data_IF_901023902183
#
_entry.id   IF_901023902183
#
_cell.length_a   1.000
_cell.length_b   1.000
_cell.length_c   1.000
_cell.angle_alpha   90.00
_cell.angle_beta   90.00
_cell.angle_gamma   90.00
#
_symmetry.space_group_name_H-M   'P 1'
#
loop_
_entity.id
_entity.type
_entity.pdbx_description
1 polymer ?
#
# COMPACT_ATOMS: atom_id res chain seq x y z
N UNK A 1 -2.02 -27.57 -5.09
CA UNK A 1 -3.61 -27.38 -4.53
C UNK A 1 -3.98 -27.97 -2.91
N UNK A 2 -2.88 -29.13 -2.77
CA UNK A 2 -3.16 -29.74 -1.66
C UNK A 2 -2.15 -29.05 -0.71
N UNK A 3 -0.96 -28.55 -0.61
CA UNK A 3 -0.37 -28.09 -0.17
C UNK A 3 -0.49 -26.61 0.69
N UNK A 4 -1.61 -25.47 -0.45
CA UNK A 4 -2.12 -24.57 -0.29
C UNK A 4 -3.44 -24.62 0.98
N UNK A 5 -4.54 -26.08 0.92
CA UNK A 5 -4.96 -26.44 2.04
C UNK A 5 -4.39 -26.79 3.34
N UNK A 6 -3.39 -27.54 3.15
CA UNK A 6 -3.17 -27.85 4.80
C UNK A 6 -2.21 -26.96 5.84
N UNK A 7 -1.75 -25.68 5.02
CA UNK A 7 -1.54 -24.66 5.05
C UNK A 7 -2.14 -23.49 6.11
N UNK A 8 -3.64 -23.54 5.95
CA UNK A 8 -3.88 -22.70 6.09
C UNK A 8 -5.04 -22.65 7.71
N UNK A 9 -4.31 -23.17 8.29
CA UNK A 9 -4.79 -23.16 9.98
C UNK A 9 -3.71 -22.86 10.72
N UNK A 10 -2.50 -23.67 10.31
CA UNK A 10 -0.97 -23.85 11.30
C UNK A 10 0.06 -22.99 10.33
N UNK A 11 0.06 -22.98 9.12
CA UNK A 11 0.96 -22.15 8.56
C UNK A 11 1.07 -20.48 8.67
N UNK A 12 -0.04 -19.90 8.94
CA UNK A 12 0.25 -18.65 9.87
C UNK A 12 1.28 -18.38 10.87
N UNK A 13 1.33 -19.35 11.66
CA UNK A 13 2.27 -19.92 12.78
C UNK A 13 3.59 -19.53 12.37
N UNK A 14 3.97 -20.52 11.33
CA UNK A 14 5.25 -20.54 10.54
C UNK A 14 5.97 -19.34 9.29
N UNK A 15 4.52 -18.80 8.94
CA UNK A 15 4.80 -17.69 8.41
C UNK A 15 5.20 -16.54 9.22
N UNK A 16 4.47 -16.44 10.58
CA UNK A 16 4.80 -15.46 11.43
C UNK A 16 6.00 -15.56 12.14
N UNK A 17 6.20 -16.39 12.50
CA UNK A 17 8.05 -17.23 13.29
C UNK A 17 9.20 -16.76 11.85
N UNK A 18 8.58 -16.76 10.67
CA UNK A 18 9.74 -16.39 9.94
C UNK A 18 10.06 -14.93 9.54
N UNK A 19 8.68 -14.43 9.98
CA UNK A 19 9.15 -12.90 9.87
C UNK A 19 9.21 -12.46 10.64
N UNK A 20 8.78 -12.75 11.99
CA UNK A 20 9.47 -12.35 13.67
C UNK A 20 10.93 -12.13 13.68
N UNK A 21 11.14 -13.63 12.89
CA UNK A 21 13.10 -14.02 13.01
C UNK A 21 13.84 -13.24 12.21
N UNK A 22 13.08 -13.56 10.71
CA UNK A 22 13.71 -12.60 9.30
C UNK A 22 14.78 -13.82 9.01
N UNK A 23 14.75 -15.26 9.73
CA UNK A 23 15.15 -16.17 9.30
C UNK A 23 14.39 -17.54 8.51
N UNK A 24 15.33 -18.11 7.35
CA UNK A 24 14.17 -19.04 6.93
C UNK A 24 14.35 -20.01 7.78
N UNK A 25 12.91 -20.85 8.07
CA UNK A 25 12.28 -21.63 8.82
C UNK A 25 12.11 -23.02 7.94
N UNK A 26 12.80 -24.60 8.26
CA UNK A 26 12.10 -25.18 7.42
C UNK A 26 11.10 -25.77 8.01
N UNK A 27 9.91 -26.12 7.35
CA UNK A 27 8.93 -27.09 8.45
C UNK A 27 8.61 -28.46 7.61
N UNK A 28 8.12 -29.01 8.89
CA UNK A 28 7.83 -30.72 7.58
C UNK A 28 6.14 -30.51 8.01
N UNK A 29 5.13 -30.31 6.69
CA UNK A 29 4.20 -30.28 7.05
C UNK A 29 3.53 -31.84 7.22
N UNK A 30 2.67 -31.73 7.76
CA UNK A 30 1.91 -33.31 7.77
C UNK A 30 1.14 -33.79 6.52
N UNK A 31 2.14 -35.13 5.90
CA UNK A 31 1.37 -35.42 4.90
C UNK A 31 0.39 -36.31 4.89
N UNK A 32 -0.42 -36.16 3.62
CA UNK A 32 -1.15 -36.68 2.98
C UNK A 32 -1.26 -38.49 3.48
N UNK A 33 -1.59 -39.53 3.50
CA UNK A 33 -1.64 -40.64 3.53
C UNK A 33 -1.30 -41.24 2.31
N UNK A 34 -0.20 -42.23 2.34
CA UNK A 34 0.87 -42.51 0.80
C UNK A 34 2.03 -41.28 0.69
N UNK A 35 1.70 -40.15 1.01
CA UNK A 35 2.80 -39.18 0.11
C UNK A 35 3.87 -39.32 1.78
N UNK A 36 5.32 -39.61 1.15
CA UNK A 36 6.72 -39.16 1.98
C UNK A 36 6.47 -37.64 2.20
N UNK A 37 6.53 -37.37 3.98
CA UNK A 37 6.66 -35.47 4.08
C UNK A 37 7.94 -34.75 3.51
N UNK A 38 7.67 -34.10 2.58
CA UNK A 38 9.07 -32.84 2.09
C UNK A 38 9.10 -32.20 2.99
N UNK A 39 10.48 -31.45 2.98
CA UNK A 39 10.65 -30.31 4.02
C UNK A 39 10.43 -29.58 3.52
N UNK A 40 10.25 -28.21 3.99
CA UNK A 40 9.78 -26.99 3.22
C UNK A 40 10.48 -26.19 3.97
N UNK A 41 11.17 -24.84 3.12
CA UNK A 41 11.71 -23.82 3.23
C UNK A 41 11.05 -22.70 3.08
N UNK A 42 10.36 -21.59 4.45
CA UNK A 42 9.62 -20.99 4.76
C UNK A 42 10.72 -19.39 4.91
N UNK A 43 10.88 -18.83 4.00
CA UNK A 43 11.37 -17.41 3.30
C UNK A 43 10.77 -16.34 3.55
N UNK A 44 11.10 -15.64 4.47
CA UNK A 44 10.34 -14.07 5.05
C UNK A 44 10.56 -13.35 3.48
N UNK A 45 9.46 -12.65 3.19
CA UNK A 45 9.29 -11.67 2.00
C UNK A 45 9.50 -10.24 3.15
N UNK A 46 10.96 -9.55 3.14
CA UNK A 46 10.26 -8.03 3.84
C UNK A 46 11.12 -7.12 3.48
N UNK A 47 10.62 -6.35 3.75
CA UNK A 47 11.40 -4.90 3.41
C UNK A 47 11.60 -4.12 4.95
N UNK A 48 12.86 -3.46 5.06
CA UNK A 48 12.56 -2.91 7.16
C UNK A 48 12.21 -3.88 7.57
N UNK A 49 10.91 -2.97 8.25
CA UNK A 49 10.04 -3.72 9.47
C UNK A 49 9.03 -4.36 9.07
N UNK A 50 8.43 -4.32 7.78
CA UNK A 50 7.14 -4.80 7.13
C UNK A 50 7.52 -5.80 6.69
N UNK A 51 6.88 -7.07 6.66
CA UNK A 51 6.71 -8.65 6.39
C UNK A 51 5.40 -8.30 5.41
N UNK A 52 5.78 -8.97 4.44
CA UNK A 52 4.80 -8.94 3.06
C UNK A 52 4.44 -10.23 2.90
N UNK A 53 4.83 -10.99 3.14
CA UNK A 53 4.99 -12.81 3.61
C UNK A 53 5.50 -13.77 3.32
N UNK A 54 5.55 -15.01 3.49
CA UNK A 54 6.49 -15.80 3.12
C UNK A 54 6.92 -16.67 1.69
N UNK A 55 7.83 -17.22 0.93
CA UNK A 55 7.64 -18.14 -0.18
C UNK A 55 7.72 -19.24 0.82
N UNK A 56 7.70 -20.19 0.10
CA UNK A 56 7.29 -21.88 0.55
C UNK A 56 8.25 -22.24 -0.56
N UNK A 57 9.45 -23.24 -0.08
CA UNK A 57 10.14 -23.69 -1.03
C UNK A 57 10.03 -25.59 -0.72
N UNK A 58 10.07 -26.30 -1.44
CA UNK A 58 10.07 -27.54 -1.41
C UNK A 58 11.43 -28.00 -1.13
N UNK A 59 11.89 -28.88 -0.33
CA UNK A 59 13.33 -29.11 0.17
C UNK A 59 13.62 -30.87 -0.62
N UNK A 60 14.48 -31.18 -1.21
CA UNK A 60 14.85 -32.54 -1.76
C UNK A 60 15.96 -33.62 -0.46
N UNK A 61 16.22 -32.41 0.58
CA UNK A 61 17.00 -32.79 1.66
C UNK A 61 16.31 -32.76 2.95
N UNK A 62 16.69 -33.43 4.54
CA UNK A 62 16.31 -33.36 5.44
C UNK A 62 16.14 -31.79 6.17
N UNK A 63 16.70 -30.77 5.64
CA UNK A 63 16.78 -29.16 6.08
C UNK A 63 18.11 -28.74 5.03
N UNK A 64 17.68 -27.16 4.94
CA UNK A 64 18.64 -26.15 4.25
C UNK A 64 19.45 -26.10 4.80
N UNK A 65 20.77 -26.36 4.08
CA UNK A 65 22.18 -25.53 4.59
C UNK A 65 22.68 -24.41 4.79
N UNK A 66 23.38 -23.93 5.76
CA UNK A 66 22.86 -22.35 6.31
C UNK A 66 23.53 -21.68 5.16
N UNK A 67 24.36 -21.81 4.22
CA UNK A 67 25.05 -20.98 3.19
C UNK A 67 23.50 -20.74 2.10
N UNK A 68 22.47 -21.64 1.72
CA UNK A 68 21.60 -21.95 0.97
C UNK A 68 20.73 -20.89 1.85
N UNK A 69 20.30 -21.40 3.12
CA UNK A 69 19.22 -20.36 4.28
C UNK A 69 20.05 -19.43 3.22
N UNK A 70 20.89 -18.10 3.71
CA UNK A 70 21.16 -16.88 3.43
C UNK A 70 21.01 -16.48 2.12
N UNK A 71 21.10 -17.24 1.24
CA UNK A 71 20.84 -16.85 0.01
C UNK A 71 19.48 -16.51 0.02
N UNK A 72 18.73 -17.29 0.34
CA UNK A 72 17.41 -17.84 0.59
C UNK A 72 16.70 -16.20 1.45
N UNK A 73 17.29 -15.81 2.66
CA UNK A 73 17.04 -14.54 3.28
C UNK A 73 17.36 -13.38 2.46
N UNK A 74 18.47 -13.47 1.60
CA UNK A 74 18.87 -12.39 0.47
C UNK A 74 17.75 -12.27 -0.27
N UNK A 75 17.70 -12.81 -1.27
CA UNK A 75 16.26 -13.56 -1.76
C UNK A 75 14.79 -12.88 -1.77
N UNK A 76 14.49 -13.27 -0.46
CA UNK A 76 13.57 -12.79 -0.01
C UNK A 76 13.49 -11.43 0.25
N UNK A 77 14.30 -10.58 0.83
CA UNK A 77 14.36 -9.40 1.06
C UNK A 77 14.58 -8.40 -0.47
N UNK A 78 15.35 -9.24 -1.41
CA UNK A 78 15.00 -8.18 -3.20
C UNK A 78 13.45 -8.45 -3.55
N UNK A 79 12.87 -9.45 -3.35
CA UNK A 79 11.32 -9.96 -3.78
C UNK A 79 10.74 -8.47 -2.75
N UNK A 80 10.64 -8.44 -1.18
CA UNK A 80 10.28 -7.92 -0.21
C UNK A 80 10.23 -6.01 -1.02
N UNK A 81 11.46 -5.53 -1.07
CA UNK A 81 12.11 -4.31 -2.50
C UNK A 81 11.15 -4.53 -3.13
N UNK A 82 11.06 -5.24 -4.52
CA UNK A 82 10.42 -4.77 -5.52
C UNK A 82 9.13 -4.91 -5.54
N UNK A 83 8.00 -6.24 -4.06
CA UNK A 83 6.88 -5.71 -3.72
C UNK A 83 6.54 -4.02 -2.96
N UNK A 84 7.80 -3.51 -2.17
CA UNK A 84 7.49 -2.08 -1.77
C UNK A 84 7.78 -1.22 -2.44
N UNK A 85 8.21 -1.23 -3.56
CA UNK A 85 7.88 -0.19 -5.35
C UNK A 85 7.30 -0.85 -6.00
N UNK A 86 6.81 -1.48 -5.81
CA UNK A 86 5.34 -1.24 -6.47
C UNK A 86 4.29 -1.23 -5.60
N UNK A 87 4.15 -1.48 -5.09
CA UNK A 87 3.01 -0.47 -4.16
C UNK A 87 3.19 1.08 -3.89
N UNK A 88 4.28 1.95 -3.60
CA UNK A 88 4.55 3.07 -3.85
C UNK A 88 3.87 3.63 -5.25
N UNK A 89 4.43 2.25 -6.12
CA UNK A 89 4.13 3.16 -7.75
C UNK A 89 2.36 3.03 -7.48
N UNK A 90 1.59 1.99 -7.28
CA UNK A 90 -0.03 2.32 -7.06
C UNK A 90 -0.22 3.06 -6.02
N UNK A 91 0.18 3.54 -5.00
CA UNK A 91 0.04 4.79 -4.59
C UNK A 91 0.38 5.96 -4.98
N UNK A 92 0.98 5.95 -6.04
CA UNK A 92 1.07 7.35 -6.44
C UNK A 92 0.43 7.20 -7.95
N UNK A 93 -0.31 6.45 -8.20
CA UNK A 93 -1.03 6.25 -9.26
C UNK A 93 -2.47 6.51 -8.96
N UNK A 94 -3.05 5.51 -7.61
CA UNK A 94 -4.26 6.01 -6.83
C UNK A 94 -4.27 7.18 -6.36
N UNK A 95 -3.45 8.10 -6.90
CA UNK A 95 -3.54 9.58 -6.73
C UNK A 95 -4.07 10.47 -7.81
N UNK A 96 -4.29 9.68 -8.94
CA UNK A 96 -5.06 10.28 -10.09
C UNK A 96 -6.59 10.52 -9.75
N UNK A 97 -6.56 11.84 -9.27
CA UNK A 97 -7.50 12.62 -9.17
C UNK A 97 -7.98 13.06 -10.89
N UNK A 98 -9.18 12.52 -11.05
CA UNK A 98 -10.22 13.27 -12.50
C UNK A 98 -10.58 14.52 -11.72
N UNK A 99 -9.51 15.79 -12.38
CA UNK A 99 -10.17 17.22 -12.14
C UNK A 99 -11.30 17.45 -13.27
N UNK A 100 -12.43 17.92 -12.75
CA UNK A 100 -13.52 18.45 -13.26
C UNK A 100 -13.52 19.69 -12.93
N UNK A 101 -13.65 20.47 -13.77
CA UNK A 101 -13.74 22.29 -14.42
C UNK A 101 -14.56 22.25 -14.99
N UNK A 102 -15.83 22.92 -13.46
CA UNK A 102 -17.09 23.74 -14.02
C UNK A 102 -17.13 25.11 -14.35
N UNK A 103 -17.70 26.08 -15.05
CA UNK A 103 -17.64 27.11 -15.61
C UNK A 103 -19.24 27.39 -15.25
N UNK A 104 -19.73 28.64 -14.40
CA UNK A 104 -20.96 29.14 -14.07
C UNK A 104 -20.25 31.19 -14.27
N UNK A 105 -21.21 31.21 -15.25
CA UNK A 105 -21.47 32.35 -15.48
C UNK A 105 -22.56 33.28 -15.26
N UNK A 106 -23.27 32.86 -13.81
CA UNK A 106 -24.50 33.41 -13.69
C UNK A 106 -24.33 34.78 -12.56
N UNK A 107 -24.58 35.66 -13.19
CA UNK A 107 -24.53 36.76 -12.49
C UNK A 107 -25.25 36.98 -11.32
N UNK A 108 -25.92 36.00 -10.47
CA UNK A 108 -26.75 36.27 -9.23
C UNK A 108 -25.89 35.30 -8.91
N UNK A 109 -24.07 34.71 -9.16
CA UNK A 109 -23.65 33.62 -8.18
C UNK A 109 -22.67 34.82 -7.44
N UNK A 110 -22.68 34.55 -5.92
CA UNK A 110 -22.16 35.49 -5.15
C UNK A 110 -20.57 35.73 -5.54
N UNK A 111 -19.84 35.10 -5.98
CA UNK A 111 -18.31 35.53 -6.22
C UNK A 111 -18.32 35.92 -7.37
N UNK A 112 -18.79 35.87 -8.64
CA UNK A 112 -19.09 36.58 -9.82
C UNK A 112 -19.52 37.50 -9.75
N UNK A 113 -20.86 38.24 -8.98
CA UNK A 113 -20.76 39.52 -8.92
C UNK A 113 -20.04 40.25 -8.13
N UNK A 114 -19.50 39.48 -6.87
CA UNK A 114 -18.34 40.37 -6.32
C UNK A 114 -17.03 40.52 -7.11
N UNK A 115 -16.69 40.10 -8.03
CA UNK A 115 -15.47 40.03 -8.59
C UNK A 115 -16.08 41.08 -9.77
N UNK A 116 -16.94 41.26 -10.43
CA UNK A 116 -17.69 42.06 -10.94
C UNK A 116 -17.78 43.71 -10.43
N UNK A 117 -18.53 43.58 -9.10
CA UNK A 117 -18.24 44.83 -8.58
C UNK A 117 -16.74 45.37 -8.28
N UNK A 118 -15.83 44.10 -7.61
CA UNK A 118 -14.89 45.09 -7.18
C UNK A 118 -13.55 45.10 -8.54
N UNK A 119 -14.39 45.04 -9.76
CA UNK A 119 -13.29 44.66 -10.96
C UNK A 119 -12.14 43.97 -11.02
N UNK A 120 -12.17 42.83 -10.24
CA UNK A 120 -11.13 42.05 -9.72
C UNK A 120 -11.19 40.39 -10.24
N UNK A 121 -10.07 39.55 -10.25
CA UNK A 121 -10.20 38.44 -10.07
C UNK A 121 -10.27 37.55 -9.05
N UNK A 122 -11.10 36.41 -8.73
CA UNK A 122 -11.94 36.05 -7.11
C UNK A 122 -11.17 34.56 -7.93
N UNK A 123 -10.07 34.00 -7.04
CA UNK A 123 -10.32 32.75 -6.75
C UNK A 123 -10.17 32.28 -5.29
N UNK A 124 -11.73 30.86 -5.67
CA UNK A 124 -11.89 30.22 -4.11
C UNK A 124 -10.59 28.85 -3.93
N UNK A 125 -9.81 29.02 -3.14
CA UNK A 125 -8.67 27.49 -2.89
C UNK A 125 -9.63 26.65 -2.21
N UNK A 126 -10.55 27.35 -1.76
CA UNK A 126 -11.17 25.85 -0.65
C UNK A 126 -12.40 26.53 0.11
N UNK A 127 -13.21 25.84 0.63
CA UNK A 127 -14.37 25.81 1.36
C UNK A 127 -14.58 24.86 2.56
N UNK A 128 -14.55 25.39 3.61
CA UNK A 128 -14.83 24.49 4.94
C UNK A 128 -15.76 24.90 5.51
N UNK A 129 -16.88 23.65 5.34
CA UNK A 129 -18.36 23.71 6.11
C UNK A 129 -18.26 23.94 7.82
N UNK A 130 -18.56 24.84 8.53
CA UNK A 130 -18.13 25.85 9.90
C UNK A 130 -19.47 24.87 10.67
N UNK A 131 -20.30 25.02 9.89
CA UNK A 131 -21.74 24.58 10.61
C UNK A 131 -22.52 24.45 10.01
N UNK A 132 -23.84 23.63 10.23
CA UNK A 132 -25.44 23.35 9.18
C UNK A 132 -25.53 24.31 8.24
N UNK A 133 -24.69 25.59 8.19
CA UNK A 133 -25.41 26.45 7.16
C UNK A 133 -24.13 27.44 6.92
N UNK A 134 -22.92 27.29 7.39
CA UNK A 134 -21.72 28.41 7.24
C UNK A 134 -21.21 27.80 6.53
N UNK A 135 -20.08 28.35 5.76
CA UNK A 135 -19.03 28.00 4.80
C UNK A 135 -17.94 29.14 5.16
N UNK A 136 -16.75 28.62 5.37
CA UNK A 136 -15.39 29.27 5.50
C UNK A 136 -14.91 29.20 4.45
N UNK A 137 -14.61 30.20 3.31
CA UNK A 137 -14.34 30.19 2.23
C UNK A 137 -12.81 31.02 2.20
N UNK A 138 -11.77 29.82 1.68
CA UNK A 138 -10.62 30.38 1.58
C UNK A 138 -10.69 31.60 0.35
N UNK A 139 -10.48 32.67 -0.10
CA UNK A 139 -10.37 33.45 -1.36
C UNK A 139 -8.83 33.97 -1.72
N UNK A 140 -8.67 34.05 -2.93
CA UNK A 140 -7.22 34.63 -3.50
C UNK A 140 -7.70 35.95 -4.28
N UNK A 141 -7.82 37.10 -4.30
CA UNK A 141 -7.89 38.49 -5.25
C UNK A 141 -6.54 38.56 -5.40
N UNK A 142 -6.85 39.01 -7.28
CA UNK A 142 -6.02 39.69 -8.05
C UNK A 142 -6.50 40.74 -8.54
N UNK A 143 -5.93 41.50 -8.53
CA UNK A 143 -6.23 43.10 -9.46
C UNK A 143 -7.51 43.73 -8.25
N UNK A 144 -7.09 43.33 -7.73
CA UNK A 144 -8.46 44.56 -6.22
C UNK A 144 -7.52 45.57 -6.17
N UNK A 145 -8.07 46.97 -6.78
CA UNK A 145 -8.06 48.22 -5.68
C UNK A 145 -8.17 48.18 -4.48
N UNK A 146 -7.41 48.34 -3.78
CA UNK A 146 -7.51 48.49 -1.98
C UNK A 146 -8.04 50.34 -2.07
N UNK A 147 -9.20 50.38 -2.25
CA UNK A 147 -9.70 52.02 -1.17
C UNK A 147 -9.30 51.81 -0.26
#
# INVERSE_FOLDING_TARGET
EAVRGSLAGRGTDFTRRACDTRDVQTVRPDSLPNSEPVPIAVVPLAHGDTAYGALYVALDGQAVPDVEADVLVTLGRHVGQAIAAAERRKLLLADTVVQLEFESSDEQDVLVRLSAALGCSIRLRGVVPIEERSLLCFLTVREATTD
#
